data_IF_033025876392
#
_entry.id   IF_033025876392
#
_cell.length_a   1.000
_cell.length_b   1.000
_cell.length_c   1.000
_cell.angle_alpha   90.00
_cell.angle_beta   90.00
_cell.angle_gamma   90.00
#
_symmetry.space_group_name_H-M   'P 1'
#
loop_
_entity.id
_entity.type
_entity.pdbx_description
1 polymer ?
#
# COMPACT_ATOMS: atom_id res chain seq x y z
N UNK A 1 5.50 15.55 21.43
CA UNK A 1 6.43 16.03 20.81
C UNK A 1 5.79 17.40 20.23
N UNK A 2 6.02 18.89 20.18
CA UNK A 2 5.38 20.14 19.59
C UNK A 2 6.52 19.96 18.72
N UNK A 3 6.10 20.66 17.55
CA UNK A 3 7.06 20.68 16.53
C UNK A 3 6.83 21.92 15.80
N UNK A 4 7.65 22.91 16.25
CA UNK A 4 8.18 24.10 16.13
C UNK A 4 8.85 24.51 14.13
N UNK A 5 7.83 25.13 13.91
CA UNK A 5 8.23 25.13 12.32
C UNK A 5 8.90 26.54 12.43
N UNK A 6 10.65 26.20 11.32
CA UNK A 6 11.25 27.55 11.53
C UNK A 6 10.94 27.96 10.18
N UNK A 7 10.34 29.31 9.84
CA UNK A 7 10.57 29.33 8.19
C UNK A 7 11.63 30.20 7.71
N UNK A 8 12.53 29.64 7.02
CA UNK A 8 13.63 30.83 6.07
C UNK A 8 13.00 31.78 5.52
N UNK A 9 13.90 32.78 5.54
CA UNK A 9 13.54 34.15 4.96
C UNK A 9 14.29 33.49 3.02
N UNK A 10 12.92 34.73 2.08
CA UNK A 10 13.26 34.94 0.92
C UNK A 10 14.94 35.45 0.36
N UNK A 11 15.40 34.23 -0.60
CA UNK A 11 15.62 34.57 -1.90
C UNK A 11 16.09 33.43 -2.93
N UNK A 12 15.65 32.90 -3.94
CA UNK A 12 15.85 31.92 -4.47
C UNK A 12 15.13 30.35 -4.55
N UNK A 13 14.30 30.19 -5.32
CA UNK A 13 13.60 29.37 -5.82
C UNK A 13 12.77 28.11 -4.65
N UNK A 14 12.33 28.89 -3.44
CA UNK A 14 12.03 27.54 -2.17
C UNK A 14 10.90 27.58 -2.69
N UNK A 15 10.14 27.00 -2.43
CA UNK A 15 8.08 26.69 -2.22
C UNK A 15 8.04 27.54 -0.68
N UNK A 16 6.53 28.31 -1.21
CA UNK A 16 6.09 28.98 -0.18
C UNK A 16 6.19 27.83 1.17
N UNK A 17 6.11 28.87 2.20
CA UNK A 17 5.91 27.95 3.18
C UNK A 17 5.05 27.53 3.67
N UNK A 18 3.59 28.38 3.14
CA UNK A 18 2.27 27.60 2.98
C UNK A 18 1.98 26.41 2.33
N UNK A 19 2.55 25.95 1.05
CA UNK A 19 2.82 24.73 0.45
C UNK A 19 3.23 23.16 1.05
N UNK A 20 4.86 23.98 1.94
CA UNK A 20 5.23 22.74 2.45
C UNK A 20 4.55 22.82 3.79
N UNK A 21 3.84 23.72 4.94
CA UNK A 21 3.10 23.53 5.65
C UNK A 21 1.83 22.74 5.48
N UNK A 22 1.20 22.48 3.80
CA UNK A 22 0.28 22.27 2.98
C UNK A 22 0.98 20.36 3.13
N UNK A 23 1.86 20.26 2.53
CA UNK A 23 2.25 18.87 2.26
C UNK A 23 2.59 18.20 3.69
N UNK A 24 2.95 19.00 4.98
CA UNK A 24 2.83 17.94 5.95
C UNK A 24 1.96 17.70 6.79
N UNK A 25 0.70 18.75 6.36
CA UNK A 25 -1.16 18.59 7.07
C UNK A 25 -1.26 17.45 6.33
N UNK A 26 -1.00 17.38 4.98
CA UNK A 26 -2.06 15.99 4.20
C UNK A 26 -1.07 14.91 4.73
N UNK A 27 0.49 14.67 4.92
CA UNK A 27 1.31 13.93 5.47
C UNK A 27 0.66 13.50 6.62
N UNK A 28 0.30 14.26 7.71
CA UNK A 28 -0.63 14.01 9.41
C UNK A 28 -1.92 13.46 8.82
N UNK A 29 -2.40 14.04 7.82
CA UNK A 29 -3.96 13.49 7.79
C UNK A 29 -4.01 11.96 7.28
N UNK A 30 -2.69 11.78 6.70
CA UNK A 30 -2.43 10.23 6.41
C UNK A 30 -1.84 9.52 6.82
N UNK A 31 -1.11 10.10 8.13
CA UNK A 31 -0.73 9.14 9.16
C UNK A 31 -1.37 8.58 10.40
N UNK A 32 -2.56 10.13 10.31
CA UNK A 32 -3.70 9.54 11.43
C UNK A 32 -4.47 8.77 10.99
N UNK A 33 -5.02 9.01 9.40
CA UNK A 33 -5.49 7.83 9.13
C UNK A 33 -5.33 6.52 8.75
N UNK A 34 -3.58 6.34 8.80
CA UNK A 34 -2.79 4.76 9.00
C UNK A 34 -3.02 4.22 10.22
N UNK A 35 -3.43 5.04 11.17
CA UNK A 35 -3.48 4.84 12.50
C UNK A 35 -4.80 4.14 13.30
N UNK A 36 -5.75 4.64 11.88
CA UNK A 36 -7.17 3.82 11.79
C UNK A 36 -7.63 3.03 10.91
N UNK A 37 -6.16 2.48 10.24
CA UNK A 37 -6.27 1.50 8.83
C UNK A 37 -7.56 0.57 8.53
N UNK A 38 -8.18 0.36 9.60
CA UNK A 38 -9.41 -0.63 9.21
C UNK A 38 -10.71 -0.56 8.73
N UNK A 39 -10.63 1.14 9.65
CA UNK A 39 -12.25 2.00 9.48
C UNK A 39 -12.09 2.57 8.03
N UNK A 40 -11.17 2.83 7.11
CA UNK A 40 -11.46 3.64 5.76
C UNK A 40 -12.05 2.53 4.96
N UNK A 41 -11.57 1.13 4.33
CA UNK A 41 -11.92 0.25 3.87
C UNK A 41 -13.66 0.02 3.96
N UNK A 42 -14.63 0.40 5.03
CA UNK A 42 -15.83 0.02 5.47
C UNK A 42 -16.76 0.64 4.80
N UNK A 43 -17.63 0.56 4.31
CA UNK A 43 -18.93 1.20 3.47
C UNK A 43 -19.80 1.45 5.24
N UNK A 44 -19.72 3.21 5.06
CA UNK A 44 -20.51 3.44 6.44
C UNK A 44 -21.95 3.55 5.97
N UNK A 45 -22.68 2.46 6.88
CA UNK A 45 -24.12 2.30 7.29
C UNK A 45 -24.56 3.53 7.41
N UNK A 46 -25.33 4.41 6.83
CA UNK A 46 -25.55 5.54 7.24
C UNK A 46 -26.71 5.51 7.94
N UNK A 47 -26.57 6.07 9.23
CA UNK A 47 -27.95 6.07 10.44
C UNK A 47 -27.62 7.74 11.04
N UNK A 48 -28.61 8.15 11.37
CA UNK A 48 -28.99 9.43 11.58
C UNK A 48 -27.82 10.46 11.64
N UNK A 49 -27.59 12.29 11.53
CA UNK A 49 -27.21 13.02 11.67
C UNK A 49 -26.44 13.74 10.88
N UNK A 50 -27.06 15.40 10.54
CA UNK A 50 -26.61 15.94 9.60
C UNK A 50 -25.05 16.75 10.12
N UNK A 51 -23.83 15.84 9.45
CA UNK A 51 -22.59 16.95 9.68
C UNK A 51 -21.85 16.50 8.58
N UNK A 52 -21.26 17.74 7.50
CA UNK A 52 -20.72 17.57 6.24
C UNK A 52 -19.16 16.98 6.57
N UNK A 53 -19.18 15.77 7.42
CA UNK A 53 -17.83 15.44 7.50
C UNK A 53 -17.25 14.82 6.54
N UNK A 54 -16.60 15.16 5.61
CA UNK A 54 -16.10 14.33 4.60
C UNK A 54 -15.77 13.06 5.08
N UNK A 55 -16.15 11.95 4.13
CA UNK A 55 -15.70 10.43 3.98
C UNK A 55 -14.03 10.65 4.34
N UNK A 56 -13.90 9.79 5.37
CA UNK A 56 -12.32 9.39 5.95
C UNK A 56 -11.39 8.95 4.61
N UNK A 57 -12.42 7.77 3.54
CA UNK A 57 -11.48 7.00 2.83
C UNK A 57 -10.86 8.39 1.46
N UNK A 58 -12.42 8.90 1.19
CA UNK A 58 -12.28 9.85 0.24
C UNK A 58 -11.32 11.12 0.44
N UNK A 59 -11.26 11.42 1.72
CA UNK A 59 -9.94 12.37 2.09
C UNK A 59 -8.57 11.91 1.79
N UNK A 60 -8.56 10.47 1.99
CA UNK A 60 -7.34 9.59 2.08
C UNK A 60 -6.92 9.73 0.68
N UNK A 61 -7.93 9.21 -0.09
CA UNK A 61 -7.08 9.17 -1.61
C UNK A 61 -7.10 10.35 -1.88
N UNK A 62 -7.95 11.43 -1.81
CA UNK A 62 -7.72 12.68 -2.38
C UNK A 62 -6.17 13.36 -1.83
N UNK A 63 -5.89 13.20 -0.81
CA UNK A 63 -4.31 13.28 -0.13
C UNK A 63 -3.51 12.68 -1.10
N UNK A 64 -3.35 11.46 -0.88
CA UNK A 64 -2.86 10.70 -2.10
C UNK A 64 -2.16 11.19 -3.33
N UNK A 65 -3.75 11.74 -3.91
CA UNK A 65 -3.55 12.32 -5.62
C UNK A 65 -3.33 13.84 -5.01
N UNK A 66 -2.96 14.23 -4.28
CA UNK A 66 -2.35 15.78 -4.01
C UNK A 66 -0.88 15.83 -3.98
N UNK A 67 -0.58 14.47 -3.14
CA UNK A 67 1.24 14.17 -3.09
C UNK A 67 1.46 13.91 -4.74
N UNK A 68 0.94 12.93 -5.18
CA UNK A 68 1.24 12.29 -6.64
C UNK A 68 1.27 13.64 -7.25
N UNK A 69 0.48 14.43 -7.62
CA UNK A 69 0.53 16.27 -8.44
C UNK A 69 1.68 16.84 -8.01
N UNK A 70 1.98 17.00 -6.80
CA UNK A 70 3.14 17.63 -6.09
C UNK A 70 4.34 17.02 -6.25
N UNK A 71 4.31 15.81 -6.48
CA UNK A 71 5.77 15.18 -6.47
C UNK A 71 6.23 15.04 -8.13
N UNK A 72 4.64 15.07 -9.00
CA UNK A 72 4.24 15.10 -10.20
C UNK A 72 5.50 16.57 -10.27
N UNK A 73 5.40 17.46 -9.76
CA UNK A 73 5.83 18.73 -10.64
C UNK A 73 7.10 18.96 -9.56
N UNK A 74 7.77 18.47 -9.16
CA UNK A 74 8.94 18.73 -8.75
C UNK A 74 10.03 20.29 -9.32
N UNK A 75 9.69 20.72 -10.61
CA UNK A 75 10.17 21.89 -11.06
C UNK A 75 9.24 23.08 -10.08
N UNK A 76 8.73 23.26 -9.44
CA UNK A 76 7.55 24.15 -8.90
C UNK A 76 7.46 23.62 -7.47
N UNK A 77 7.82 22.45 -7.12
CA UNK A 77 6.86 21.72 -5.60
C UNK A 77 8.44 21.44 -5.64
N UNK A 78 9.47 21.86 -4.62
CA UNK A 78 11.00 21.12 -4.26
C UNK A 78 10.53 20.07 -3.00
N UNK A 79 10.42 18.91 -3.02
CA UNK A 79 10.13 18.28 -1.94
C UNK A 79 11.24 17.69 -1.35
N UNK A 80 11.70 18.28 0.37
CA UNK A 80 13.05 17.53 0.96
C UNK A 80 12.62 15.84 1.15
N UNK A 81 14.01 15.28 1.09
CA UNK A 81 14.16 13.97 1.33
C UNK A 81 13.44 13.38 2.18
N UNK A 82 12.72 13.94 3.30
CA UNK A 82 11.88 13.27 4.53
C UNK A 82 10.55 13.45 3.72
N UNK A 83 10.17 14.72 2.98
CA UNK A 83 8.84 14.20 2.58
C UNK A 83 8.59 13.33 0.96
N UNK A 84 9.68 12.81 0.77
CA UNK A 84 9.62 11.79 -0.10
C UNK A 84 9.96 10.22 0.08
N UNK A 85 10.65 10.39 1.35
CA UNK A 85 10.68 8.95 2.15
C UNK A 85 9.27 8.61 2.68
N UNK A 86 8.19 9.70 3.30
CA UNK A 86 6.82 9.78 3.80
C UNK A 86 5.55 9.33 2.80
N UNK A 87 6.22 9.61 1.57
CA UNK A 87 5.40 9.53 0.29
C UNK A 87 5.41 7.81 0.10
N UNK A 88 7.12 7.71 -0.26
CA UNK A 88 7.28 6.14 -0.33
C UNK A 88 6.62 4.88 0.94
N UNK A 89 6.40 5.69 2.17
CA UNK A 89 5.84 4.48 3.02
C UNK A 89 4.39 4.67 2.99
N UNK A 90 3.37 6.08 2.48
CA UNK A 90 2.09 6.06 2.36
C UNK A 90 1.45 4.42 2.13
N UNK A 91 1.86 3.74 1.07
CA UNK A 91 1.37 2.38 0.88
C UNK A 91 1.49 1.49 1.53
N UNK A 92 2.51 1.10 2.22
CA UNK A 92 2.83 0.18 3.09
C UNK A 92 2.14 0.43 4.86
N UNK A 93 1.81 1.28 4.93
CA UNK A 93 1.04 2.06 6.23
C UNK A 93 0.11 1.98 6.38
N UNK A 94 -0.91 2.07 4.91
CA UNK A 94 -2.23 1.79 4.56
C UNK A 94 -2.90 0.77 4.17
N UNK A 95 -1.69 -0.75 3.89
CA UNK A 95 -2.31 -1.75 3.79
C UNK A 95 -1.40 -2.78 4.33
N UNK A 96 -0.31 -2.31 5.79
CA UNK A 96 0.19 -2.98 6.57
C UNK A 96 -0.79 -3.89 7.38
N UNK A 97 -1.84 -4.30 7.50
CA UNK A 97 -2.77 -4.53 8.43
C UNK A 97 -3.26 -5.58 7.94
N UNK A 98 -2.79 -6.24 6.45
CA UNK A 98 -2.65 -7.68 5.93
C UNK A 98 -2.02 -8.24 6.95
N UNK A 99 -0.72 -8.01 7.29
CA UNK A 99 0.00 -8.47 7.82
C UNK A 99 -0.39 -8.56 9.79
N UNK A 100 -1.09 -8.25 10.53
CA UNK A 100 -1.50 -8.46 11.62
C UNK A 100 -2.85 -9.56 11.93
N UNK A 101 -3.18 -10.05 10.73
CA UNK A 101 -4.15 -10.85 10.65
C UNK A 101 -3.28 -12.32 10.49
N UNK A 102 -1.95 -12.22 9.97
CA UNK A 102 -1.41 -13.70 9.88
C UNK A 102 -0.63 -13.63 11.19
N UNK A 103 -0.44 -13.03 12.05
CA UNK A 103 0.54 -13.52 13.17
C UNK A 103 -0.36 -13.80 14.51
N UNK A 104 -1.60 -13.59 14.75
CA UNK A 104 -2.10 -14.03 15.81
C UNK A 104 -2.82 -15.43 15.36
N UNK A 105 -2.16 -15.87 14.98
CA UNK A 105 -2.15 -17.70 15.68
C UNK A 105 -1.27 -17.99 16.60
N UNK A 106 -1.98 -17.68 18.09
CA UNK A 106 -2.41 -18.31 19.38
C UNK A 106 -2.97 -18.94 19.63
N UNK A 107 -3.33 -20.03 19.87
CA UNK A 107 -4.54 -20.79 20.32
C UNK A 107 -4.80 -20.56 21.70
N UNK A 108 -6.33 -19.35 21.75
CA UNK A 108 -6.67 -19.36 23.30
C UNK A 108 -7.17 -20.54 22.76
N UNK A 109 -7.37 -21.19 24.07
CA UNK A 109 -7.67 -22.30 24.56
C UNK A 109 -9.30 -21.98 25.21
N UNK A 110 -10.38 -22.91 24.47
CA UNK A 110 -11.55 -22.24 25.01
C UNK A 110 -11.95 -22.91 25.87
N UNK A 111 -12.23 -22.38 27.42
CA UNK A 111 -12.52 -23.23 28.46
C UNK A 111 -14.53 -22.49 28.49
N UNK A 112 -15.43 -23.54 27.72
CA UNK A 112 -16.39 -23.66 27.96
C UNK A 112 -16.40 -23.78 29.53
N UNK A 113 -17.28 -23.03 30.95
CA UNK A 113 -17.95 -23.43 31.23
C UNK A 113 -19.24 -22.88 31.70
N UNK A 114 -19.87 -23.76 31.86
CA UNK A 114 -21.35 -23.54 32.16
C UNK A 114 -21.88 -22.59 33.88
N UNK A 115 -22.30 -21.19 33.48
CA UNK A 115 -23.74 -21.67 34.33
C UNK A 115 -24.75 -21.09 33.97
N UNK A 116 -25.77 -21.90 34.38
CA UNK A 116 -27.65 -21.52 33.74
C UNK A 116 -28.41 -20.09 33.43
N UNK A 117 -29.75 -20.76 32.56
CA UNK A 117 -30.92 -20.51 32.42
C UNK A 117 -31.50 -18.93 33.07
N UNK A 118 -31.79 -18.39 32.30
CA UNK A 118 -33.70 -18.81 32.08
C UNK A 118 -33.91 -17.36 31.12
N UNK A 119 -34.84 -17.64 30.33
CA UNK A 119 -35.79 -17.62 29.23
C UNK A 119 -35.76 -16.38 28.32
N UNK A 120 -35.71 -16.89 26.74
CA UNK A 120 -36.85 -15.96 26.22
C UNK A 120 -36.81 -14.42 25.81
N UNK A 121 -36.64 -14.32 24.72
CA UNK A 121 -37.49 -13.86 23.12
C UNK A 121 -36.54 -13.33 22.06
N UNK A 122 -36.90 -13.97 21.03
CA UNK A 122 -36.73 -14.00 19.76
C UNK A 122 -36.38 -11.90 19.71
N UNK A 123 -35.01 -11.43 19.38
CA UNK A 123 -34.85 -10.64 18.34
C UNK A 123 -33.35 -10.66 17.64
N UNK A 124 -33.99 -11.16 15.99
CA UNK A 124 -33.12 -10.90 15.02
C UNK A 124 -31.74 -10.60 15.68
N UNK A 125 -30.70 -11.51 15.00
CA UNK A 125 -29.48 -11.45 15.11
C UNK A 125 -29.06 -10.17 13.75
N UNK A 126 -28.89 -8.88 13.92
CA UNK A 126 -28.36 -8.54 13.19
C UNK A 126 -27.28 -8.45 13.15
N UNK A 127 -26.63 -9.49 12.03
CA UNK A 127 -25.20 -9.84 11.72
C UNK A 127 -24.76 -8.23 10.72
N UNK A 128 -24.77 -7.08 11.19
CA UNK A 128 -23.96 -6.39 10.39
C UNK A 128 -22.68 -6.49 10.12
N UNK A 129 -22.79 -7.22 9.03
CA UNK A 129 -21.37 -7.69 8.00
C UNK A 129 -20.79 -6.42 7.51
N UNK A 130 -20.10 -5.35 8.05
CA UNK A 130 -19.38 -4.17 7.63
C UNK A 130 -18.72 -4.55 5.71
N UNK A 131 -19.64 -4.56 5.26
CA UNK A 131 -18.98 -5.13 3.59
C UNK A 131 -18.13 -3.74 3.14
N UNK A 132 -16.78 -4.27 2.78
CA UNK A 132 -15.52 -3.52 2.39
C UNK A 132 -16.34 -2.68 1.45
N UNK A 133 -15.68 -1.44 0.96
CA UNK A 133 -16.23 -1.04 -0.26
C UNK A 133 -14.73 -1.59 -1.15
N UNK A 134 -15.15 -2.04 -1.92
CA UNK A 134 -14.35 -2.54 -3.27
C UNK A 134 -13.85 -2.19 -4.15
N UNK A 135 -14.85 -0.66 -4.74
CA UNK A 135 -14.50 0.26 -5.61
C UNK A 135 -13.34 0.92 -4.92
N UNK A 136 -13.40 1.54 -3.36
CA UNK A 136 -12.87 2.27 -2.71
C UNK A 136 -11.22 1.59 -3.06
N UNK A 137 -11.14 0.21 -2.26
CA UNK A 137 -9.69 -0.68 -1.91
C UNK A 137 -8.93 -0.59 -3.35
N UNK A 138 -9.46 -0.64 -4.86
CA UNK A 138 -9.10 -0.95 -6.09
C UNK A 138 -8.14 0.82 -6.36
N UNK A 139 -9.44 1.67 -6.15
CA UNK A 139 -8.99 3.03 -6.64
C UNK A 139 -7.79 3.20 -5.36
N UNK A 140 -7.86 2.92 -4.19
CA UNK A 140 -6.65 3.72 -3.39
C UNK A 140 -5.67 2.58 -3.38
N UNK A 141 -5.53 1.46 -3.91
CA UNK A 141 -4.61 0.20 -4.42
C UNK A 141 -3.84 1.32 -5.83
N UNK A 142 -4.74 1.78 -6.60
CA UNK A 142 -4.36 2.56 -8.01
C UNK A 142 -3.14 3.93 -7.94
N UNK A 143 -4.15 4.63 -6.65
CA UNK A 143 -3.49 5.81 -6.51
C UNK A 143 -2.18 5.43 -5.52
N UNK A 144 -2.02 4.56 -4.44
CA UNK A 144 -0.51 4.48 -4.28
C UNK A 144 0.01 3.92 -5.23
N UNK A 145 0.21 3.24 -6.13
CA UNK A 145 0.81 2.69 -7.55
C UNK A 145 1.37 4.01 -8.34
N UNK A 146 0.07 4.81 -8.64
CA UNK A 146 0.49 5.99 -9.33
C UNK A 146 1.34 7.44 -8.39
N UNK A 147 1.47 7.20 -7.27
CA UNK A 147 2.51 7.78 -6.12
C UNK A 147 3.81 7.43 -5.94
N UNK A 148 3.94 6.23 -6.06
CA UNK A 148 5.30 5.39 -5.98
C UNK A 148 5.79 5.89 -7.36
N UNK A 149 5.29 5.47 -8.96
CA UNK A 149 5.73 5.45 -10.11
C UNK A 149 6.09 7.07 -10.15
N UNK A 150 5.15 8.27 -9.38
CA UNK A 150 5.78 9.49 -9.46
C UNK A 150 6.56 10.14 -9.24
N UNK A 151 6.96 9.34 -7.88
CA UNK A 151 7.70 9.84 -6.66
C UNK A 151 9.29 9.05 -7.63
N UNK A 152 9.64 7.78 -7.75
CA UNK A 152 10.14 7.26 -8.99
C UNK A 152 10.38 8.22 -9.75
N UNK A 153 10.29 8.40 -10.23
CA UNK A 153 10.11 9.27 -12.09
C UNK A 153 10.66 10.41 -11.56
N UNK A 154 10.55 11.13 -10.53
CA UNK A 154 11.07 12.62 -10.25
C UNK A 154 12.23 12.87 -9.07
N UNK A 155 11.89 11.97 -7.85
CA UNK A 155 13.13 12.19 -7.24
C UNK A 155 13.77 10.62 -6.97
N UNK A 156 14.28 10.87 -7.67
CA UNK A 156 15.64 9.38 -8.38
C UNK A 156 16.46 9.13 -7.02
N UNK A 157 17.20 10.07 -6.48
CA UNK A 157 18.44 10.15 -5.25
C UNK A 157 17.73 9.87 -4.19
N UNK A 158 16.70 11.04 -3.64
CA UNK A 158 16.25 10.60 -2.82
C UNK A 158 15.18 9.49 -2.65
N UNK A 159 14.37 9.11 -3.36
CA UNK A 159 14.18 7.49 -3.91
C UNK A 159 15.10 6.44 -3.23
N UNK A 160 15.98 6.43 -4.25
CA UNK A 160 17.56 5.59 -4.25
C UNK A 160 17.65 5.41 -2.27
N UNK A 161 17.89 6.84 -1.61
CA UNK A 161 18.45 6.57 -0.51
C UNK A 161 17.06 6.20 0.60
N UNK A 162 15.67 5.74 0.13
CA UNK A 162 14.55 5.93 1.10
C UNK A 162 14.30 4.34 -0.07
N UNK A 163 15.30 3.61 -0.39
CA UNK A 163 14.86 2.85 -1.11
C UNK A 163 14.07 1.34 -0.74
N UNK A 164 14.67 0.95 0.72
CA UNK A 164 14.19 0.01 2.25
C UNK A 164 12.28 0.31 2.01
N UNK A 165 12.18 1.62 1.93
CA UNK A 165 10.51 2.44 1.85
C UNK A 165 9.78 1.97 0.94
N UNK A 166 10.66 2.28 -0.17
CA UNK A 166 9.74 1.66 -1.66
C UNK A 166 9.72 0.24 -1.70
N UNK A 167 10.57 -0.79 -1.37
CA UNK A 167 10.98 -2.05 -1.80
C UNK A 167 9.19 -2.65 -0.43
N UNK A 168 9.47 -1.95 0.77
CA UNK A 168 7.89 -2.50 1.42
C UNK A 168 6.81 -2.43 1.14
N UNK A 169 6.78 -0.95 0.40
CA UNK A 169 5.44 -0.44 -0.28
C UNK A 169 4.95 -1.43 -1.02
N UNK A 170 5.93 -1.41 -2.22
CA UNK A 170 6.15 -2.40 -3.50
C UNK A 170 5.57 -3.74 -2.92
N UNK A 171 6.05 -4.11 -1.40
CA UNK A 171 6.34 -5.90 -1.39
C UNK A 171 4.60 -6.02 -0.89
N UNK A 172 4.26 -4.69 0.00
CA UNK A 172 2.57 -4.99 0.69
C UNK A 172 1.69 -4.62 -0.09
N UNK A 173 1.99 -4.04 -1.65
CA UNK A 173 0.88 -3.94 -2.43
C UNK A 173 0.90 -5.77 -3.70
N UNK A 174 1.91 -6.03 -3.63
CA UNK A 174 2.18 -7.25 -4.08
C UNK A 174 1.82 -8.68 -3.24
N UNK A 175 1.70 -8.37 -2.00
CA UNK A 175 1.15 -9.03 -0.97
C UNK A 175 -0.86 -8.75 -1.22
N UNK A 176 -1.05 -7.86 -1.36
CA UNK A 176 -2.35 -7.68 -1.69
C UNK A 176 -2.97 -8.47 -3.07
N UNK A 177 -2.39 -8.90 -4.12
CA UNK A 177 -2.48 -9.40 -5.51
C UNK A 177 -2.50 -10.91 -5.06
N UNK A 178 -1.73 -11.63 -4.01
CA UNK A 178 -1.46 -13.00 -3.49
C UNK A 178 -3.35 -13.56 -3.53
N UNK A 179 -3.78 -12.22 -2.65
CA UNK A 179 -4.97 -12.74 -1.83
C UNK A 179 -6.35 -12.69 -3.14
N UNK A 180 -6.21 -12.26 -3.76
CA UNK A 180 -7.01 -12.03 -5.29
C UNK A 180 -8.10 -13.43 -5.27
N UNK A 181 -9.48 -13.40 -5.05
CA UNK A 181 -10.52 -14.25 -5.29
C UNK A 181 -9.99 -15.81 -4.54
N UNK A 182 -9.77 -15.80 -3.25
CA UNK A 182 -9.41 -16.71 -2.09
C UNK A 182 -10.46 -16.43 -1.52
N UNK A 183 -11.28 -17.44 -1.19
CA UNK A 183 -12.31 -17.78 -0.43
C UNK A 183 -12.48 -17.71 1.13
N UNK A 184 -12.50 -16.32 2.07
CA UNK A 184 -11.81 -15.85 2.89
C UNK A 184 -12.98 -16.48 3.83
N UNK A 185 -13.32 -17.65 3.85
CA UNK A 185 -14.54 -18.45 4.63
C UNK A 185 -14.32 -18.28 6.36
N UNK A 186 -13.10 -18.33 6.51
CA UNK A 186 -12.25 -18.45 8.07
C UNK A 186 -11.68 -17.39 8.69
N UNK A 187 -11.45 -15.92 7.90
CA UNK A 187 -10.73 -14.63 8.42
C UNK A 187 -11.75 -13.45 7.84
N UNK A 188 -12.21 -12.73 8.46
CA UNK A 188 -12.66 -11.30 7.60
C UNK A 188 -11.81 -10.32 7.31
N UNK A 189 -11.36 -10.72 6.03
CA UNK A 189 -9.80 -10.41 5.43
C UNK A 189 -10.53 -9.10 4.60
N UNK A 190 -10.11 -7.94 4.17
CA UNK A 190 -10.49 -6.73 3.75
C UNK A 190 -10.87 -6.53 2.07
N UNK A 191 -9.92 -7.86 1.55
CA UNK A 191 -9.92 -7.40 -0.22
C UNK A 191 -10.13 -8.63 -1.19
N UNK A 192 -11.46 -8.86 -1.09
CA UNK A 192 -11.81 -10.06 -1.95
C UNK A 192 -12.34 -9.47 -3.59
N UNK A 193 -10.97 -9.27 -3.68
CA UNK A 193 -11.02 -8.79 -5.47
C UNK A 193 -10.94 -9.80 -6.14
N UNK A 194 -12.32 -9.45 -7.39
CA UNK A 194 -12.36 -10.44 -8.20
C UNK A 194 -10.92 -10.49 -8.91
N UNK A 195 -10.32 -12.01 -9.86
CA UNK A 195 -10.15 -11.76 -10.95
C UNK A 195 -9.55 -10.72 -11.55
N UNK A 196 -10.38 -9.93 -12.07
CA UNK A 196 -10.56 -9.59 -13.05
C UNK A 196 -10.00 -7.36 -12.75
N UNK A 197 -10.23 -7.49 -11.36
CA UNK A 197 -9.90 -6.24 -10.81
C UNK A 197 -8.42 -6.40 -10.34
N UNK A 198 -7.98 -7.94 -9.83
CA UNK A 198 -6.54 -7.68 -9.18
C UNK A 198 -5.69 -7.81 -10.62
N UNK A 199 -6.18 -7.98 -11.89
CA UNK A 199 -5.68 -8.18 -12.73
C UNK A 199 -5.65 -6.55 -13.50
N UNK A 200 -6.32 -5.41 -13.04
CA UNK A 200 -5.97 -3.97 -13.08
C UNK A 200 -5.43 -3.61 -11.80
N UNK A 201 -5.40 -4.19 -10.63
CA UNK A 201 -3.95 -3.76 -9.78
C UNK A 201 -2.64 -4.16 -10.17
N UNK A 202 -2.42 -5.60 -10.50
CA UNK A 202 -1.47 -5.70 -11.37
C UNK A 202 -0.76 -4.79 -12.09
N UNK A 203 -1.35 -4.63 -13.02
CA UNK A 203 -1.22 -3.33 -14.18
C UNK A 203 -0.96 -2.26 -13.74
N UNK A 204 -1.07 -1.79 -12.55
CA UNK A 204 -0.39 -0.45 -11.92
C UNK A 204 0.80 -0.90 -10.82
N UNK A 205 0.73 -1.70 -10.46
CA UNK A 205 2.24 -2.62 -9.91
C UNK A 205 3.42 -2.34 -10.98
N UNK A 206 2.72 -2.92 -12.38
CA UNK A 206 4.11 -2.88 -13.25
C UNK A 206 4.37 -2.03 -13.34
N UNK A 207 4.03 -0.80 -13.69
CA UNK A 207 4.00 0.31 -14.17
C UNK A 207 5.65 0.29 -12.92
N UNK A 208 5.50 0.09 -11.72
CA UNK A 208 6.64 0.67 -10.92
C UNK A 208 8.29 -0.48 -11.39
N UNK A 209 7.76 -1.78 -11.75
CA UNK A 209 8.83 -2.76 -12.01
C UNK A 209 9.55 -1.87 -13.29
N UNK A 210 8.58 -1.08 -14.26
CA UNK A 210 8.98 -0.33 -16.05
C UNK A 210 9.98 0.24 -15.41
N UNK A 211 9.54 1.28 -14.19
CA UNK A 211 10.04 2.86 -14.35
C UNK A 211 11.39 2.70 -13.25
N UNK A 212 11.45 0.95 -12.30
CA UNK A 212 12.51 0.99 -11.96
C UNK A 212 13.66 0.60 -12.90
N UNK A 213 13.27 -0.30 -13.78
CA UNK A 213 13.96 -0.47 -15.54
C UNK A 213 14.85 0.52 -15.98
N UNK A 214 13.73 1.54 -16.35
CA UNK A 214 14.10 3.02 -16.77
C UNK A 214 15.22 3.84 -16.68
N UNK A 215 15.17 4.00 -14.78
CA UNK A 215 16.41 4.12 -14.27
C UNK A 215 17.29 3.21 -13.77
N UNK A 216 17.23 1.96 -14.33
CA UNK A 216 18.54 1.26 -14.13
C UNK A 216 19.65 1.91 -13.71
N UNK A 217 20.38 3.03 -14.17
CA UNK A 217 21.26 3.59 -13.61
C UNK A 217 21.19 3.96 -12.17
N UNK A 218 20.10 4.64 -11.70
CA UNK A 218 20.06 4.77 -10.30
C UNK A 218 19.86 2.80 -9.50
N UNK A 219 18.84 2.73 -9.92
CA UNK A 219 18.19 1.51 -9.26
C UNK A 219 18.38 -0.32 -10.08
N UNK A 220 19.55 -0.01 -10.15
CA UNK A 220 19.97 -1.56 -10.99
C UNK A 220 20.68 -2.52 -9.90
N UNK A 221 21.02 -1.97 -8.86
CA UNK A 221 21.54 -2.42 -7.32
C UNK A 221 20.87 -2.98 -6.81
N UNK A 222 19.42 -2.28 -7.02
CA UNK A 222 18.31 -3.01 -5.87
C UNK A 222 17.49 -3.53 -6.71
N UNK A 223 17.30 -3.96 -8.11
CA UNK A 223 16.20 -4.13 -8.90
C UNK A 223 15.97 -5.75 -8.27
N UNK A 224 17.08 -6.63 -8.18
CA UNK A 224 17.45 -7.98 -7.68
C UNK A 224 16.34 -7.98 -6.17
N UNK A 225 15.87 -7.03 -5.66
CA UNK A 225 15.45 -7.15 -4.05
C UNK A 225 13.95 -6.81 -4.47
N UNK A 226 13.20 -6.40 -5.45
CA UNK A 226 12.03 -6.45 -5.94
C UNK A 226 12.00 -7.77 -6.39
N UNK A 227 12.96 -8.10 -7.27
CA UNK A 227 12.74 -9.32 -7.70
C UNK A 227 12.42 -10.92 -7.08
N UNK A 228 13.25 -10.85 -5.79
CA UNK A 228 13.33 -11.62 -4.94
C UNK A 228 11.98 -11.77 -4.53
N UNK A 229 11.48 -10.67 -3.91
CA UNK A 229 10.11 -10.64 -3.11
C UNK A 229 8.95 -11.03 -4.20
N UNK A 230 9.02 -10.65 -5.69
CA UNK A 230 8.30 -11.24 -6.30
C UNK A 230 8.55 -12.98 -6.41
N UNK A 231 9.50 -13.32 -6.77
CA UNK A 231 9.59 -14.94 -6.64
C UNK A 231 9.51 -15.68 -5.18
N UNK A 232 9.79 -14.98 -4.25
CA UNK A 232 9.29 -15.59 -3.35
C UNK A 232 7.87 -15.86 -2.62
N UNK A 233 6.80 -14.75 -3.27
CA UNK A 233 5.50 -14.62 -3.15
C UNK A 233 4.97 -15.31 -4.00
N UNK A 234 4.94 -15.05 -5.67
CA UNK A 234 5.24 -16.42 -6.73
C UNK A 234 5.07 -17.45 -6.35
N UNK A 235 6.19 -17.99 -5.41
CA UNK A 235 6.68 -19.42 -5.15
C UNK A 235 5.51 -19.81 -4.06
N UNK A 236 4.52 -19.02 -3.55
CA UNK A 236 3.82 -19.59 -2.31
C UNK A 236 4.45 -19.32 -1.04
N UNK A 237 5.35 -18.49 -0.77
CA UNK A 237 6.21 -18.38 0.68
C UNK A 237 5.53 -17.88 0.65
N UNK A 238 4.37 -16.27 -0.05
CA UNK A 238 3.41 -15.06 1.09
C UNK A 238 2.95 -15.81 1.78
N UNK A 239 2.19 -14.54 2.47
CA UNK A 239 1.52 -14.76 3.59
C UNK A 239 0.78 -15.34 3.67
N UNK A 240 0.14 -15.82 2.60
CA UNK A 240 -1.33 -16.80 2.49
C UNK A 240 -0.58 -18.06 2.01
N UNK A 241 0.51 -18.42 1.43
CA UNK A 241 1.08 -19.46 1.46
C UNK A 241 0.65 -20.12 -0.34
N UNK A 242 -0.26 -19.27 -0.65
CA UNK A 242 -1.06 -19.47 -1.90
C UNK A 242 -0.63 -19.40 -3.15
N UNK A 243 0.98 -18.41 -3.53
CA UNK A 243 1.17 -18.31 -4.19
C UNK A 243 0.02 -17.00 -5.30
N UNK A 244 0.77 -16.33 -6.71
CA UNK A 244 0.12 -15.77 -7.59
C UNK A 244 -0.75 -16.50 -8.25
N UNK A 245 -1.90 -16.15 -8.47
CA UNK A 245 -2.91 -16.64 -9.91
C UNK A 245 -2.23 -16.15 -10.75
N UNK A 246 -2.16 -17.38 -11.89
CA UNK A 246 -1.54 -17.25 -13.02
C UNK A 246 -2.20 -15.76 -13.91
N UNK A 247 -3.44 -15.61 -13.89
CA UNK A 247 -4.28 -14.11 -14.63
C UNK A 247 -3.17 -12.85 -14.31
N UNK A 248 -2.63 -12.77 -12.64
CA UNK A 248 -2.48 -11.93 -12.22
C UNK A 248 -1.21 -12.01 -12.33
N UNK A 249 -0.14 -13.04 -12.73
CA UNK A 249 1.40 -12.74 -12.85
C UNK A 249 0.79 -13.00 -14.47
N UNK A 250 0.57 -13.01 -15.66
CA UNK A 250 0.40 -12.59 -16.68
C UNK A 250 0.05 -10.94 -16.95
N UNK A 251 -0.41 -10.66 -16.37
CA UNK A 251 -0.24 -8.95 -16.12
C UNK A 251 0.61 -8.30 -15.22
N UNK A 252 1.50 -8.92 -14.53
CA UNK A 252 2.91 -8.75 -13.69
C UNK A 252 3.93 -9.04 -14.88
N UNK A 253 4.08 -9.91 -15.35
CA UNK A 253 4.84 -10.65 -16.17
C UNK A 253 5.66 -9.44 -17.20
N UNK A 254 5.47 -8.03 -17.94
CA UNK A 254 5.89 -7.43 -18.46
C UNK A 254 6.97 -6.63 -17.64
N UNK A 255 6.50 -6.39 -16.40
CA UNK A 255 7.40 -5.79 -15.19
C UNK A 255 8.18 -6.51 -14.73
N UNK A 256 7.79 -7.53 -14.53
CA UNK A 256 9.02 -9.16 -14.21
C UNK A 256 10.20 -9.06 -14.99
N UNK A 257 9.62 -9.10 -16.16
CA UNK A 257 11.23 -9.20 -17.14
C UNK A 257 11.75 -7.62 -17.40
N UNK A 258 11.36 -6.58 -16.84
CA UNK A 258 11.80 -5.24 -16.54
C UNK A 258 13.00 -5.49 -15.39
N UNK A 259 12.30 -5.57 -14.54
CA UNK A 259 13.20 -5.81 -13.79
C UNK A 259 14.10 -6.93 -13.79
N UNK A 260 13.89 -8.06 -14.76
CA UNK A 260 15.61 -9.36 -15.06
C UNK A 260 16.08 -8.58 -16.11
N UNK A 261 15.58 -7.69 -16.81
CA UNK A 261 16.49 -6.84 -17.50
C UNK A 261 17.33 -5.94 -16.55
N UNK A 262 16.80 -5.06 -15.48
CA UNK A 262 17.44 -4.07 -15.11
C UNK A 262 18.43 -4.81 -14.52
N UNK A 263 18.48 -6.37 -13.27
CA UNK A 263 19.68 -6.62 -12.78
C UNK A 263 20.99 -6.87 -13.50
N UNK A 264 22.04 -7.16 -12.28
CA UNK A 264 23.16 -7.59 -13.09
C UNK A 264 23.39 -9.01 -13.14
N UNK A 265 24.63 -10.05 -13.80
CA UNK A 265 24.50 -11.44 -14.04
C UNK A 265 24.69 -11.86 -12.35
N UNK A 266 25.68 -11.10 -11.93
CA UNK A 266 25.73 -11.56 -9.99
C UNK A 266 24.25 -11.76 -9.56
N UNK A 267 23.78 -10.37 -9.21
CA UNK A 267 22.62 -10.73 -9.12
C UNK A 267 21.62 -11.75 -9.62
N UNK A 268 21.37 -11.53 -10.58
CA UNK A 268 20.91 -13.41 -11.17
C UNK A 268 21.06 -14.72 -10.80
N UNK A 269 22.52 -14.48 -10.93
CA UNK A 269 23.19 -15.75 -10.32
C UNK A 269 22.65 -15.45 -8.59
N UNK A 270 23.20 -14.82 -7.74
CA UNK A 270 22.68 -14.83 -6.73
C UNK A 270 21.07 -15.43 -6.23
N UNK A 271 20.11 -14.97 -7.06
CA UNK A 271 18.80 -15.16 -7.22
C UNK A 271 18.74 -16.61 -7.42
N UNK A 272 19.37 -17.48 -8.23
CA UNK A 272 19.31 -18.68 -8.40
C UNK A 272 19.86 -19.45 -7.26
N UNK A 273 20.92 -19.01 -6.62
CA UNK A 273 21.32 -19.81 -5.52
C UNK A 273 20.64 -19.76 -4.33
N UNK A 274 19.62 -18.79 -4.05
CA UNK A 274 18.39 -18.57 -3.04
C UNK A 274 17.49 -19.27 -3.61
N UNK A 275 16.89 -19.31 -4.85
CA UNK A 275 15.42 -20.01 -5.03
C UNK A 275 16.03 -21.39 -5.96
N UNK A 276 17.02 -21.52 -6.41
CA UNK A 276 17.15 -22.43 -7.35
C UNK A 276 17.64 -24.29 -6.90
#
# INVERSE_FOLDING_TARGET
MIYQISTGSGDGGKVSSTVAAGIDCLDLIIEYAQGNSPIIFYEKQISCGRENIPDPGSVILMCIEVLTRVSGKHALFQMDSWHVAQSLRVPAALFQEIRQVSISEAPVPSNSAMFSDDQNSDTVASQNSIAVDRQFSINLFAACCRLLYTVLKHHKSESERCIALLEESVRVLLHCLETVDTDWVVRKGYFSWKVQEGVKCACFLRRIYEELRQQKDVFGQHSFKFLSNYIWIYSGCGPLKSGIKREIDEALKPGVYALIDACSADDLQYLHTVFG
#
